data_IF_543678412081
#
_entry.id   IF_543678412081
#
_cell.length_a   1.000
_cell.length_b   1.000
_cell.length_c   1.000
_cell.angle_alpha   90.00
_cell.angle_beta   90.00
_cell.angle_gamma   90.00
#
_symmetry.space_group_name_H-M   'P 1'
#
loop_
_entity.id
_entity.type
_entity.pdbx_description
1 polymer ?
#
# COMPACT_ATOMS: atom_id res chain seq x y z
N UNK A 1 4.47 1.64 -21.76
CA UNK A 1 3.98 2.14 -20.55
C UNK A 1 5.10 1.94 -19.45
N UNK A 2 5.29 2.84 -18.69
CA UNK A 2 6.56 2.76 -17.92
C UNK A 2 5.98 2.11 -16.94
N UNK A 3 7.41 1.52 -16.13
CA UNK A 3 7.31 0.90 -14.99
C UNK A 3 6.92 1.97 -13.52
N UNK A 4 7.28 2.67 -13.81
CA UNK A 4 6.41 4.51 -12.82
C UNK A 4 5.34 4.73 -13.03
N UNK A 5 4.39 4.58 -14.12
CA UNK A 5 2.86 4.71 -14.54
C UNK A 5 2.27 2.85 -13.68
N UNK A 6 2.43 2.47 -14.31
CA UNK A 6 2.25 1.23 -13.31
C UNK A 6 2.04 1.39 -12.02
N UNK A 7 3.04 1.36 -11.28
CA UNK A 7 3.07 2.20 -9.59
C UNK A 7 2.47 2.82 -9.15
N UNK A 8 2.38 3.90 -10.16
CA UNK A 8 1.19 4.83 -9.75
C UNK A 8 -0.26 4.27 -10.43
N UNK A 9 -1.01 3.79 -11.07
CA UNK A 9 -1.90 3.57 -11.25
C UNK A 9 -2.35 1.95 -9.83
N UNK A 10 -1.78 1.50 -9.68
CA UNK A 10 -1.87 0.73 -8.73
C UNK A 10 -1.64 1.28 -7.10
N UNK A 11 -1.24 2.22 -6.88
CA UNK A 11 -1.02 3.63 -6.12
C UNK A 11 -2.71 4.27 -5.82
N UNK A 12 -2.83 4.36 -7.13
CA UNK A 12 -4.02 5.10 -7.36
C UNK A 12 -5.55 3.86 -6.65
N UNK A 13 -5.34 2.88 -7.41
CA UNK A 13 -6.14 1.92 -7.05
C UNK A 13 -6.77 1.82 -5.04
N UNK A 14 -5.59 1.49 -4.91
CA UNK A 14 -5.47 1.36 -3.42
C UNK A 14 -6.12 2.41 -2.86
N UNK A 15 -5.62 3.57 -2.84
CA UNK A 15 -6.44 4.78 -2.56
C UNK A 15 -7.97 4.39 -2.93
N UNK A 16 -8.21 4.56 -3.95
CA UNK A 16 -9.79 4.77 -4.41
C UNK A 16 -10.79 3.59 -3.77
N UNK A 17 -9.90 2.19 -4.12
CA UNK A 17 -10.98 1.34 -2.79
C UNK A 17 -10.56 1.31 -1.03
N UNK A 18 -9.49 1.66 -1.09
CA UNK A 18 -9.58 2.46 0.34
C UNK A 18 -10.48 3.24 1.09
N UNK A 19 -10.67 4.49 -0.02
CA UNK A 19 -11.53 5.39 0.38
C UNK A 19 -13.00 5.21 0.13
N UNK A 20 -13.40 4.07 -0.95
CA UNK A 20 -14.43 3.62 -1.09
C UNK A 20 -15.13 2.99 0.25
N UNK A 21 -14.35 2.00 0.89
CA UNK A 21 -14.38 1.92 2.10
C UNK A 21 -14.40 2.01 3.36
N UNK A 22 -13.41 2.86 3.50
CA UNK A 22 -13.28 3.51 4.85
C UNK A 22 -13.48 5.13 4.95
N UNK A 23 -13.65 5.80 4.02
CA UNK A 23 -14.00 6.87 3.94
C UNK A 23 -13.24 8.11 3.90
N UNK A 24 -13.10 9.25 4.64
CA UNK A 24 -12.61 10.40 4.90
C UNK A 24 -11.35 10.09 5.85
N UNK A 25 -11.84 8.59 6.56
CA UNK A 25 -10.70 8.40 7.56
C UNK A 25 -9.76 6.70 6.75
N UNK A 26 -9.90 7.07 5.59
CA UNK A 26 -9.20 6.17 5.02
C UNK A 26 -7.77 5.41 5.06
N UNK A 27 -6.99 6.93 4.95
CA UNK A 27 -5.55 7.36 5.31
C UNK A 27 -5.15 6.36 6.93
N UNK A 28 -5.79 7.09 7.95
CA UNK A 28 -5.82 6.82 9.20
C UNK A 28 -5.84 4.75 8.85
N UNK A 29 -7.19 4.33 8.27
CA UNK A 29 -7.22 2.87 8.51
C UNK A 29 -6.09 1.88 7.43
N UNK A 30 -5.86 3.03 6.36
CA UNK A 30 -4.98 1.76 5.51
C UNK A 30 -3.34 1.59 6.23
N UNK A 31 -3.11 3.01 7.31
CA UNK A 31 -1.81 2.76 7.70
C UNK A 31 -1.90 1.98 8.73
N UNK A 32 -3.21 1.98 9.45
CA UNK A 32 -3.30 0.85 10.64
C UNK A 32 -3.66 -0.56 10.49
N UNK A 33 -3.97 -1.18 9.38
CA UNK A 33 -3.77 -2.22 8.49
C UNK A 33 -2.58 -2.70 8.13
N UNK A 34 -1.88 -1.75 7.60
CA UNK A 34 -0.44 -1.54 7.28
C UNK A 34 0.53 -2.27 8.23
N UNK A 35 0.52 -1.50 9.48
CA UNK A 35 1.01 -1.41 10.67
C UNK A 35 0.61 -3.32 11.58
N UNK A 36 -0.55 -3.73 11.32
CA UNK A 36 -0.89 -5.16 11.66
C UNK A 36 -0.36 -5.83 10.72
N UNK A 37 -0.68 -5.85 10.03
CA UNK A 37 0.48 -6.71 8.90
C UNK A 37 1.89 -6.76 8.90
N UNK A 38 2.24 -5.69 8.91
CA UNK A 38 3.77 -5.64 9.53
C UNK A 38 4.12 -6.24 10.59
N UNK A 39 3.56 -6.20 11.63
CA UNK A 39 3.75 -6.43 12.69
C UNK A 39 3.71 -8.00 12.63
N UNK A 40 2.41 -8.47 12.37
CA UNK A 40 2.54 -9.76 12.17
C UNK A 40 3.19 -10.83 11.36
N UNK A 41 4.18 -10.38 9.87
CA UNK A 41 4.93 -10.53 9.62
C UNK A 41 6.43 -10.24 10.78
N UNK A 42 6.92 -9.24 11.18
CA UNK A 42 7.72 -9.23 11.63
C UNK A 42 7.91 -9.64 12.96
N UNK A 43 6.96 -9.88 13.58
CA UNK A 43 6.75 -10.25 15.14
C UNK A 43 6.44 -9.15 16.10
N UNK A 44 6.96 -7.58 15.39
CA UNK A 44 7.19 -7.15 16.72
C UNK A 44 6.00 -5.81 16.51
N UNK A 45 5.34 -5.18 17.30
CA UNK A 45 4.31 -4.10 17.55
C UNK A 45 4.70 -2.91 17.01
N UNK A 46 4.15 -2.87 15.82
CA UNK A 46 4.60 -1.75 14.88
C UNK A 46 3.35 -0.82 15.32
N UNK A 47 3.68 0.64 15.62
CA UNK A 47 2.55 1.73 15.93
C UNK A 47 2.42 2.41 14.94
N UNK A 48 1.46 2.93 14.45
CA UNK A 48 0.62 3.54 12.99
C UNK A 48 1.45 4.72 13.27
N UNK A 49 1.86 5.71 14.45
CA UNK A 49 2.69 6.65 14.36
C UNK A 49 4.13 6.97 14.25
N UNK A 50 4.80 5.62 13.87
CA UNK A 50 6.41 5.40 13.73
C UNK A 50 5.94 5.19 11.56
N UNK A 51 5.04 4.98 11.45
CA UNK A 51 4.85 4.75 9.64
C UNK A 51 4.13 5.54 8.97
N UNK A 52 2.93 6.45 9.79
CA UNK A 52 2.60 7.38 9.15
C UNK A 52 2.80 8.23 7.81
N UNK A 53 4.09 9.34 8.37
CA UNK A 53 4.38 10.36 7.75
C UNK A 53 5.18 9.46 6.17
N UNK A 54 6.06 8.63 6.88
CA UNK A 54 6.15 8.11 5.81
C UNK A 54 5.57 7.42 4.88
N UNK A 55 4.69 6.14 5.21
CA UNK A 55 3.33 6.05 4.55
C UNK A 55 2.56 6.99 3.30
N UNK A 56 2.15 7.92 3.91
CA UNK A 56 1.79 9.06 3.30
C UNK A 56 2.86 9.56 2.09
N UNK A 57 3.84 10.00 2.57
CA UNK A 57 4.58 10.38 1.28
C UNK A 57 4.36 9.32 0.39
N UNK A 58 4.97 8.57 0.79
CA UNK A 58 5.26 7.64 -0.16
C UNK A 58 4.36 7.35 -1.63
N UNK A 59 2.51 7.69 -0.70
CA UNK A 59 1.21 7.27 -1.17
C UNK A 59 1.49 8.54 -2.32
N UNK A 60 1.54 9.68 -1.98
CA UNK A 60 1.71 11.19 -2.34
C UNK A 60 2.74 11.57 -3.32
N UNK A 61 3.87 10.86 -3.38
CA UNK A 61 4.82 11.00 -4.46
C UNK A 61 4.54 9.41 -5.02
N UNK A 62 4.13 8.83 -4.72
CA UNK A 62 3.81 7.70 -5.82
C UNK A 62 4.93 6.77 -6.05
N UNK A 63 6.28 6.41 -4.39
CA UNK A 63 7.14 5.76 -4.62
C UNK A 63 7.13 4.81 -3.80
N UNK A 64 6.08 4.04 -3.66
CA UNK A 64 6.18 2.86 -2.41
C UNK A 64 7.03 1.93 -3.42
N UNK A 65 8.18 1.07 -2.54
CA UNK A 65 8.57 -0.27 -2.64
C UNK A 65 7.51 -1.13 -2.76
N UNK A 66 7.80 -1.93 -3.07
CA UNK A 66 6.98 -3.43 -3.90
C UNK A 66 6.49 -4.17 -2.55
N UNK A 67 7.21 -4.30 -1.44
CA UNK A 67 6.69 -4.93 -0.31
C UNK A 67 6.22 -4.02 0.42
N UNK A 68 6.24 -2.59 0.26
CA UNK A 68 4.89 -1.95 1.10
C UNK A 68 3.72 -1.45 0.17
N UNK A 69 3.71 -2.21 -1.37
CA UNK A 69 2.30 -2.30 -2.48
C UNK A 69 1.83 -3.51 -1.56
N UNK A 70 2.40 -4.62 -1.57
CA UNK A 70 2.05 -5.89 -1.17
C UNK A 70 1.09 -5.64 0.03
N UNK A 71 1.62 -4.87 1.20
CA UNK A 71 0.97 -5.06 1.96
C UNK A 71 -0.23 -4.01 2.50
N UNK A 72 0.11 -3.05 1.42
CA UNK A 72 -1.11 -2.05 0.72
C UNK A 72 -2.58 -2.69 0.58
N UNK A 73 -1.97 -3.28 -0.27
CA UNK A 73 -3.18 -4.04 -1.23
C UNK A 73 -3.67 -5.34 -0.31
N UNK A 74 -3.31 -6.19 0.63
CA UNK A 74 -3.48 -6.80 1.53
C UNK A 74 -4.19 -6.23 2.56
N UNK A 75 -3.69 -5.08 2.73
CA UNK A 75 -4.77 -4.09 3.61
C UNK A 75 -5.96 -3.25 3.45
N UNK A 76 -6.33 -3.39 1.53
CA UNK A 76 -7.32 -2.90 1.33
C UNK A 76 -8.24 -4.19 0.80
N UNK A 77 -7.51 -5.53 1.07
CA UNK A 77 -8.59 -6.54 0.47
C UNK A 77 -8.42 -6.98 -0.82
N UNK A 78 -7.19 -6.01 -1.84
CA UNK A 78 -7.47 -6.25 -3.07
C UNK A 78 -6.68 -7.48 -3.60
N UNK A 79 -7.32 -8.19 -4.50
CA UNK A 79 -6.41 -9.67 -4.89
C UNK A 79 -5.93 -8.76 -6.32
N UNK A 80 -4.56 -9.17 -6.42
CA UNK A 80 -3.81 -8.66 -7.92
C UNK A 80 -3.21 -9.66 -8.18
N UNK A 81 -3.47 -10.27 -9.87
CA UNK A 81 -2.41 -10.70 -10.29
C UNK A 81 -1.29 -10.01 -11.25
N UNK A 82 -0.08 -10.87 -11.25
CA UNK A 82 1.28 -10.06 -11.37
C UNK A 82 1.82 -10.79 -12.60
N UNK A 83 1.98 -10.43 -14.01
CA UNK A 83 2.53 -11.12 -14.98
C UNK A 83 3.91 -10.37 -15.04
N UNK A 84 5.23 -11.05 -15.38
CA UNK A 84 6.24 -11.02 -15.34
C UNK A 84 6.33 -11.22 -16.84
N UNK A 85 6.80 -10.29 -17.49
CA UNK A 85 6.98 -10.76 -19.02
C UNK A 85 8.80 -10.53 -18.98
N UNK A 86 9.52 -11.67 -18.97
CA UNK A 86 10.70 -11.51 -19.51
C UNK A 86 11.17 -11.67 -20.95
N UNK A 87 11.76 -10.53 -21.16
CA UNK A 87 12.49 -10.52 -22.53
C UNK A 87 14.08 -11.16 -22.29
N UNK A 88 13.99 -12.60 -23.03
CA UNK A 88 14.87 -13.37 -23.57
C UNK A 88 15.64 -12.92 -24.82
#
# INVERSE_FOLDING_TARGET
MGSREQAANIINTIASQAQAVWGDRWIAELVRRYCEIESIESGKGIKPVQRRSQLVRALEEKTCELTTLMRLLQATGIEIELYVKQKL
#
